data_IF_191285647062
#
_entry.id   IF_191285647062
#
_cell.length_a   1.000
_cell.length_b   1.000
_cell.length_c   1.000
_cell.angle_alpha   90.00
_cell.angle_beta   90.00
_cell.angle_gamma   90.00
#
_symmetry.space_group_name_H-M   'P 1'
#
loop_
_entity.id
_entity.type
_entity.pdbx_description
1 polymer ?
#
# COMPACT_ATOMS: atom_id res chain seq x y z
N UNK A 1 19.03 15.40 11.80
CA UNK A 1 17.74 15.11 12.15
C UNK A 1 18.35 14.85 14.11
N UNK A 2 17.93 14.40 14.90
CA UNK A 2 18.19 14.08 16.60
C UNK A 2 17.95 12.55 16.23
N UNK A 3 18.25 11.33 16.73
CA UNK A 3 18.40 10.40 16.59
C UNK A 3 16.75 9.71 16.92
N UNK A 4 16.09 10.01 16.02
CA UNK A 4 14.21 9.50 15.84
C UNK A 4 14.56 8.16 14.78
N UNK A 5 14.14 7.25 15.00
CA UNK A 5 13.50 6.40 14.07
C UNK A 5 12.89 6.66 13.51
N UNK A 6 12.91 6.60 11.73
CA UNK A 6 12.21 6.54 10.76
C UNK A 6 10.75 5.72 10.64
N UNK A 7 10.21 5.98 11.68
CA UNK A 7 8.94 4.98 11.61
C UNK A 7 7.98 5.27 10.49
N UNK A 8 7.14 4.20 10.21
CA UNK A 8 6.12 4.00 9.22
C UNK A 8 5.23 5.16 9.47
N UNK A 9 4.57 6.07 11.03
CA UNK A 9 3.82 6.47 11.21
C UNK A 9 4.02 7.99 10.33
N UNK A 10 5.33 8.20 10.31
CA UNK A 10 5.91 9.93 9.92
C UNK A 10 5.85 10.22 8.63
N UNK A 11 5.37 9.20 7.42
CA UNK A 11 5.14 9.41 6.14
C UNK A 11 4.05 9.75 5.76
N UNK A 12 3.88 10.46 4.80
CA UNK A 12 2.54 10.79 4.59
C UNK A 12 1.77 9.86 3.70
N UNK A 13 0.28 9.25 4.04
CA UNK A 13 -0.32 8.11 3.63
C UNK A 13 -1.46 9.26 2.96
N UNK A 14 -1.17 8.35 1.36
CA UNK A 14 -2.55 8.43 0.47
C UNK A 14 -3.31 7.43 1.02
N UNK A 15 -4.47 7.26 1.21
CA UNK A 15 -5.59 6.22 1.05
C UNK A 15 -6.63 6.81 0.11
N UNK A 16 -7.06 5.40 -0.44
CA UNK A 16 -8.50 5.29 -1.15
C UNK A 16 -9.62 6.57 -0.63
N UNK A 17 -10.01 7.31 -1.68
CA UNK A 17 -10.97 8.34 -1.52
C UNK A 17 -12.06 8.21 -0.67
N UNK A 18 -13.42 8.48 -0.14
CA UNK A 18 -14.38 7.60 0.07
C UNK A 18 -15.33 8.24 -1.23
N UNK A 19 -16.56 7.61 -1.47
CA UNK A 19 -17.63 7.91 -1.82
C UNK A 19 -17.43 7.98 -3.89
N UNK A 20 -16.39 7.38 -4.21
CA UNK A 20 -15.85 6.98 -5.67
C UNK A 20 -15.44 8.57 -6.23
N UNK A 21 -14.59 9.44 -5.16
CA UNK A 21 -14.07 10.22 -6.01
C UNK A 21 -12.94 10.17 -6.62
N UNK A 22 -12.39 10.44 -7.80
CA UNK A 22 -11.32 10.66 -8.73
C UNK A 22 -9.86 10.71 -8.78
N UNK A 23 -9.97 11.74 -7.52
CA UNK A 23 -8.53 12.53 -7.10
C UNK A 23 -8.09 11.76 -5.49
N UNK A 24 -6.95 11.88 -5.71
CA UNK A 24 -5.64 11.74 -4.40
C UNK A 24 -5.92 13.06 -3.42
N UNK A 25 -5.75 12.70 -2.29
CA UNK A 25 -5.32 14.10 -1.65
C UNK A 25 -3.75 13.42 -0.78
N UNK A 26 -3.29 14.26 -0.95
CA UNK A 26 -1.81 14.05 -0.50
C UNK A 26 -1.49 15.44 0.26
N UNK A 27 -0.93 14.69 1.52
CA UNK A 27 -0.44 15.66 2.80
C UNK A 27 0.62 16.82 2.10
N UNK A 28 0.93 17.55 2.37
CA UNK A 28 1.85 18.82 1.66
C UNK A 28 1.98 19.75 3.41
N UNK A 29 3.16 20.35 3.34
CA UNK A 29 3.44 21.06 3.96
C UNK A 29 2.75 22.82 4.18
N UNK A 30 1.60 22.59 3.30
CA UNK A 30 1.06 23.79 3.44
C UNK A 30 -0.87 23.65 3.55
N UNK A 31 -0.82 22.27 4.18
CA UNK A 31 -2.10 21.30 3.88
C UNK A 31 -2.29 19.90 2.86
N UNK A 32 -3.54 20.18 2.58
CA UNK A 32 -3.61 18.96 1.76
C UNK A 32 -4.00 19.35 0.17
N UNK A 33 -3.41 18.53 -0.82
CA UNK A 33 -3.11 18.88 -2.24
C UNK A 33 -3.67 17.67 -2.89
N UNK A 34 -4.46 18.69 -3.89
CA UNK A 34 -5.38 17.37 -5.09
C UNK A 34 -4.71 16.93 -5.62
N UNK A 35 -4.57 15.61 -6.52
CA UNK A 35 -4.07 15.26 -7.54
C UNK A 35 -4.90 14.41 -8.27
N UNK A 36 -5.44 14.46 -9.43
CA UNK A 36 -6.30 14.15 -10.52
C UNK A 36 -5.12 12.12 -10.79
N UNK A 37 -4.18 12.61 -10.50
CA UNK A 37 -2.97 11.31 -11.02
C UNK A 37 -1.73 11.91 -9.93
N UNK A 38 -1.29 10.56 -10.05
CA UNK A 38 0.15 10.42 -8.90
C UNK A 38 1.34 10.25 -9.90
N UNK A 39 2.53 10.20 -10.05
CA UNK A 39 3.38 9.69 -10.75
C UNK A 39 4.80 9.77 -10.18
N UNK A 40 5.07 8.36 -10.28
CA UNK A 40 6.79 8.39 -9.39
C UNK A 40 7.16 7.04 -9.92
N UNK A 41 8.57 6.56 -8.93
CA UNK A 41 9.23 5.38 -8.87
C UNK A 41 8.57 4.51 -8.04
N UNK A 42 8.24 3.67 -8.52
CA UNK A 42 7.91 2.37 -6.99
C UNK A 42 8.79 1.84 -6.33
N UNK A 43 9.59 2.04 -5.37
CA UNK A 43 10.67 1.62 -4.53
C UNK A 43 10.48 0.64 -4.42
N UNK A 44 9.46 0.17 -3.63
CA UNK A 44 9.00 -1.26 -3.39
C UNK A 44 7.39 -1.46 -2.57
N UNK A 45 6.60 -2.14 -2.53
CA UNK A 45 5.27 -3.01 -1.86
C UNK A 45 4.88 -4.21 -0.96
N UNK A 46 4.30 -3.82 -0.26
CA UNK A 46 4.36 -4.98 0.69
C UNK A 46 2.46 -4.92 0.54
N UNK A 47 2.24 -6.30 1.06
CA UNK A 47 0.95 -6.76 0.94
C UNK A 47 0.54 -7.03 2.50
N UNK A 48 -0.06 -5.89 3.28
CA UNK A 48 -0.43 -6.23 4.29
C UNK A 48 -2.35 -6.54 4.31
N UNK A 49 -2.36 -7.59 5.36
CA UNK A 49 -3.50 -8.29 5.89
C UNK A 49 -3.68 -7.57 6.74
N UNK A 50 -5.00 -7.30 7.30
CA UNK A 50 -5.75 -7.02 8.64
C UNK A 50 -7.37 -7.33 8.60
N UNK A 51 -7.41 -8.10 9.49
CA UNK A 51 -8.99 -8.51 10.24
C UNK A 51 -9.18 -8.12 11.28
N UNK A 52 -10.51 -7.65 10.76
CA UNK A 52 -11.54 -7.02 12.31
C UNK A 52 -12.87 -8.01 12.19
N UNK A 53 -13.24 -8.06 13.50
CA UNK A 53 -14.58 -8.62 13.98
C UNK A 53 -16.21 -8.00 13.23
N UNK A 54 -15.86 -6.77 13.22
CA UNK A 54 -16.90 -5.68 12.69
C UNK A 54 -16.85 -5.52 11.16
N UNK A 55 -17.79 -5.75 9.74
CA UNK A 55 -17.37 -5.45 8.97
C UNK A 55 -17.20 -4.31 7.90
N UNK A 56 -17.68 -3.35 9.00
CA UNK A 56 -17.58 -1.77 8.58
C UNK A 56 -16.91 -1.17 9.90
N UNK A 57 -15.95 -1.47 10.22
CA UNK A 57 -15.23 -0.71 11.53
C UNK A 57 -14.86 0.68 11.07
N UNK A 58 -14.90 1.22 11.94
CA UNK A 58 -14.92 3.40 12.08
C UNK A 58 -13.62 3.39 11.80
N UNK A 59 -13.31 4.71 11.10
CA UNK A 59 -11.85 4.91 10.78
C UNK A 59 -10.80 4.96 11.46
N UNK A 60 -9.89 4.28 11.99
CA UNK A 60 -8.73 4.42 12.61
C UNK A 60 -8.93 3.38 13.75
N UNK A 61 -10.27 2.59 13.62
CA UNK A 61 -10.02 1.59 14.45
C UNK A 61 -9.09 0.24 14.02
N UNK A 62 -8.52 -0.37 15.27
CA UNK A 62 -7.13 -1.50 15.03
C UNK A 62 -7.83 -2.63 14.56
N UNK A 63 -6.85 -3.36 13.60
CA UNK A 63 -7.60 -4.40 13.44
C UNK A 63 -7.74 -5.54 14.89
N UNK A 64 -7.98 -7.02 14.42
CA UNK A 64 -7.95 -7.87 16.03
C UNK A 64 -6.59 -8.78 15.35
N UNK A 65 -6.16 -8.55 14.24
CA UNK A 65 -5.46 -8.99 13.58
C UNK A 65 -4.47 -8.89 12.00
N UNK A 66 -3.25 -8.61 12.73
CA UNK A 66 -2.39 -7.44 11.50
C UNK A 66 -1.55 -8.71 10.59
N UNK A 67 -0.91 -8.46 9.69
CA UNK A 67 0.06 -9.44 9.33
C UNK A 67 1.13 -7.88 7.71
N UNK A 68 2.14 -7.78 8.18
CA UNK A 68 2.71 -6.43 7.11
C UNK A 68 2.93 -7.40 5.77
N UNK A 69 2.78 -8.81 5.98
CA UNK A 69 3.50 -9.56 4.59
C UNK A 69 2.49 -10.12 3.88
N UNK A 70 1.63 -10.77 4.39
CA UNK A 70 0.51 -11.93 4.25
C UNK A 70 0.78 -13.36 4.24
N UNK A 71 2.04 -13.32 4.93
CA UNK A 71 2.59 -14.52 4.82
C UNK A 71 2.58 -14.84 6.84
N UNK A 72 2.68 -13.84 7.68
CA UNK A 72 3.20 -14.58 9.11
C UNK A 72 2.15 -12.99 9.76
N UNK A 73 1.21 -13.62 10.70
CA UNK A 73 0.22 -12.29 11.44
C UNK A 73 1.36 -12.02 12.51
N UNK A 74 1.06 -10.63 13.43
CA UNK A 74 1.68 -10.33 14.55
C UNK A 74 1.96 -11.04 15.42
N UNK A 75 1.13 -12.15 15.78
CA UNK A 75 1.14 -13.57 16.58
C UNK A 75 1.85 -14.66 16.09
N UNK A 76 2.48 -14.41 15.08
CA UNK A 76 3.44 -15.44 14.18
C UNK A 76 2.59 -16.67 13.91
N UNK A 77 1.69 -16.62 13.94
CA UNK A 77 0.56 -17.70 12.76
C UNK A 77 0.87 -17.76 11.45
N UNK A 78 0.73 -18.71 10.68
CA UNK A 78 0.43 -18.59 9.37
C UNK A 78 -0.94 -18.09 8.87
N UNK A 79 -0.63 -16.87 7.78
CA UNK A 79 -1.84 -16.87 7.18
C UNK A 79 -2.48 -17.33 6.35
N UNK A 80 -1.44 -18.66 5.65
CA UNK A 80 -1.96 -19.51 4.70
C UNK A 80 -3.26 -20.63 5.71
N UNK A 81 -2.79 -20.61 7.20
CA UNK A 81 -3.79 -21.87 8.04
C UNK A 81 -5.55 -20.67 8.37
N UNK A 82 -5.03 -19.35 7.96
CA UNK A 82 -6.36 -18.65 9.02
C UNK A 82 -7.93 -18.93 8.36
N UNK A 83 -8.85 -19.28 9.32
CA UNK A 83 -9.94 -19.31 8.84
C UNK A 83 -10.80 -18.22 7.94
N UNK A 84 -10.20 -17.02 8.46
CA UNK A 84 -10.30 -15.64 8.20
C UNK A 84 -10.24 -15.13 6.76
N UNK A 85 -8.84 -16.15 6.39
CA UNK A 85 -8.21 -15.99 4.51
C UNK A 85 -9.04 -16.65 3.49
N UNK A 86 -10.31 -17.71 4.38
CA UNK A 86 -11.00 -18.92 3.26
C UNK A 86 -11.82 -17.79 2.44
N UNK A 87 -12.18 -18.55 0.94
CA UNK A 87 -13.07 -18.08 0.35
C UNK A 87 -14.37 -18.19 1.00
N UNK A 88 -15.25 -17.10 0.84
CA UNK A 88 -16.97 -17.27 1.64
C UNK A 88 -16.73 -16.71 3.40
N UNK A 89 -15.43 -16.65 3.62
CA UNK A 89 -15.40 -16.23 5.47
C UNK A 89 -15.81 -14.94 5.60
N UNK A 90 -16.33 -13.99 4.42
CA UNK A 90 -16.77 -12.41 5.54
C UNK A 90 -17.98 -12.52 5.49
N UNK A 91 -19.10 -13.02 5.06
CA UNK A 91 -20.82 -13.71 4.99
C UNK A 91 -21.44 -14.63 4.73
N UNK A 92 -20.24 -15.70 4.08
CA UNK A 92 -21.20 -16.92 3.45
C UNK A 92 -21.96 -17.23 2.45
N UNK A 93 -22.19 -15.78 1.73
CA UNK A 93 -22.82 -15.56 0.59
C UNK A 93 -22.25 -14.78 -0.25
N UNK A 94 -21.26 -14.31 -0.27
CA UNK A 94 -19.89 -13.91 -0.70
C UNK A 94 -18.98 -14.87 -1.26
N UNK A 95 -18.15 -14.60 -2.16
CA UNK A 95 -16.47 -15.29 -2.58
C UNK A 95 -15.49 -14.53 -2.06
N UNK A 96 -15.67 -13.24 -0.84
CA UNK A 96 -15.13 -12.53 -0.47
C UNK A 96 -14.72 -13.29 0.60
N UNK A 97 -13.61 -12.61 0.98
CA UNK A 97 -12.55 -12.98 2.38
C UNK A 97 -12.67 -11.92 3.67
N UNK A 98 -12.87 -12.29 4.58
CA UNK A 98 -13.13 -11.63 5.91
C UNK A 98 -11.48 -10.45 5.96
N UNK A 99 -10.63 -11.60 6.11
CA UNK A 99 -8.86 -10.77 6.29
C UNK A 99 -9.12 -10.03 4.96
N UNK A 100 -8.92 -8.60 4.68
CA UNK A 100 -8.81 -8.16 4.02
C UNK A 100 -7.37 -7.48 3.73
N UNK A 101 -6.85 -8.08 2.15
CA UNK A 101 -4.99 -7.93 1.91
C UNK A 101 -5.24 -7.01 1.00
N UNK A 102 -4.75 -6.18 1.37
CA UNK A 102 -4.10 -4.44 0.70
C UNK A 102 -2.78 -4.56 -0.18
N UNK A 103 -2.71 -3.87 -0.46
CA UNK A 103 -1.48 -3.43 -1.48
C UNK A 103 -0.69 -1.97 -0.82
N UNK A 104 0.52 -2.07 -0.12
CA UNK A 104 0.82 -0.83 0.28
C UNK A 104 2.01 -0.45 -0.51
N UNK A 105 2.26 0.55 -1.47
CA UNK A 105 3.40 1.23 -2.24
C UNK A 105 3.88 2.24 -1.62
N UNK A 106 5.30 2.44 -2.21
CA UNK A 106 6.69 3.45 -1.31
C UNK A 106 6.92 4.21 -2.83
N UNK A 107 5.87 5.40 -3.01
CA UNK A 107 5.87 5.83 -4.17
C UNK A 107 6.72 7.26 -4.14
N UNK A 108 8.11 6.85 -4.91
CA UNK A 108 9.07 8.19 -4.79
C UNK A 108 8.59 9.00 -6.08
N UNK A 109 8.11 10.78 -5.56
CA UNK A 109 7.67 11.48 -6.73
C UNK A 109 8.53 12.00 -7.16
N UNK A 110 8.37 13.10 -8.02
CA UNK A 110 9.42 14.18 -8.49
C UNK A 110 9.22 14.92 -7.42
N UNK A 111 10.87 15.58 -7.40
CA UNK A 111 10.50 16.80 -6.51
C UNK A 111 10.62 16.90 -5.31
N UNK A 112 10.51 15.44 -4.47
CA UNK A 112 10.27 14.84 -3.49
C UNK A 112 11.63 14.17 -3.06
N UNK A 113 12.31 14.04 -2.19
CA UNK A 113 13.44 13.24 -1.96
C UNK A 113 13.13 11.74 -0.88
N UNK A 114 11.68 11.98 -0.20
CA UNK A 114 11.42 11.17 0.68
C UNK A 114 9.74 10.30 -0.14
N UNK A 115 9.50 8.99 0.03
CA UNK A 115 8.70 8.12 -0.65
C UNK A 115 6.89 8.51 -0.05
N UNK A 116 5.74 8.63 -0.47
CA UNK A 116 4.75 8.77 0.11
C UNK A 116 4.39 7.27 0.01
N UNK A 117 3.43 6.99 0.79
CA UNK A 117 2.54 5.91 1.00
C UNK A 117 1.03 6.07 0.16
N UNK A 118 1.01 4.96 -0.68
CA UNK A 118 -0.05 4.55 -0.79
C UNK A 118 -1.15 3.54 -0.69
N UNK A 119 -2.10 3.55 -0.12
CA UNK A 119 -2.58 2.18 0.40
C UNK A 119 -3.74 2.01 -0.98
N UNK A 120 -3.57 0.87 -1.64
CA UNK A 120 -4.40 0.44 -2.18
C UNK A 120 -5.42 -0.97 -1.85
N UNK A 121 -6.53 -0.57 -2.29
CA UNK A 121 -7.69 -1.24 -1.82
C UNK A 121 -7.88 -2.68 -1.92
N UNK A 122 -8.59 -3.64 -1.42
CA UNK A 122 -8.59 -4.94 -2.10
C UNK A 122 -9.27 -4.99 -3.56
N UNK A 123 -10.24 -3.89 -3.71
CA UNK A 123 -11.10 -4.15 -5.04
C UNK A 123 -9.34 -4.05 -6.31
N UNK A 124 -8.80 -3.01 -5.93
CA UNK A 124 -7.68 -2.66 -6.95
C UNK A 124 -6.01 -3.70 -6.63
N UNK A 125 -6.27 -4.32 -5.83
CA UNK A 125 -4.73 -5.24 -5.50
C UNK A 125 -4.73 -6.30 -6.82
N UNK A 126 -6.05 -6.75 -7.77
CA UNK A 126 -5.29 -7.46 -8.63
C UNK A 126 -5.19 -6.71 -9.95
N UNK A 127 -5.83 -5.59 -10.21
CA UNK A 127 -5.22 -4.58 -10.84
C UNK A 127 -3.43 -3.67 -10.66
N UNK A 128 -3.17 -4.11 -9.96
CA UNK A 128 -1.49 -4.21 -9.68
C UNK A 128 -0.85 -5.58 -9.64
N UNK A 129 -1.13 -6.11 -9.30
CA UNK A 129 -0.92 -7.56 -9.49
C UNK A 129 -0.67 -7.48 -10.96
N UNK A 130 -1.59 -7.33 -11.57
CA UNK A 130 -1.62 -8.00 -13.31
C UNK A 130 -0.38 -6.57 -13.95
N UNK A 131 -0.51 -5.45 -13.77
CA UNK A 131 0.38 -4.35 -14.07
C UNK A 131 2.34 -5.07 -13.57
N UNK A 132 2.31 -5.49 -12.64
CA UNK A 132 3.78 -5.76 -12.26
C UNK A 132 4.01 -7.50 -13.03
N UNK A 133 2.57 -7.96 -13.61
CA UNK A 133 3.00 -8.89 -14.26
C UNK A 133 3.48 -8.65 -15.25
N UNK A 134 2.92 -7.57 -16.08
CA UNK A 134 3.11 -7.48 -17.34
C UNK A 134 4.50 -6.60 -17.20
N UNK A 135 5.01 -6.10 -16.39
CA UNK A 135 6.02 -5.96 -16.37
C UNK A 135 7.44 -6.44 -16.61
N UNK A 136 6.98 -7.49 -15.17
CA UNK A 136 8.02 -8.91 -15.42
C UNK A 136 7.79 -9.62 -16.72
N UNK A 137 7.17 -9.65 -17.82
CA UNK A 137 6.76 -10.29 -18.73
C UNK A 137 7.14 -9.54 -20.22
N UNK A 138 7.86 -8.09 -19.68
CA UNK A 138 8.81 -7.35 -20.92
C UNK A 138 10.00 -7.36 -20.19
N UNK A 139 10.73 -7.63 -18.98
CA UNK A 139 11.79 -7.68 -18.42
C UNK A 139 12.33 -6.27 -17.60
N UNK A 140 11.26 -5.85 -17.24
CA UNK A 140 11.35 -4.25 -16.68
C UNK A 140 10.91 -4.43 -15.50
N UNK A 141 11.77 -4.05 -14.92
CA UNK A 141 11.56 -4.08 -12.95
C UNK A 141 10.85 -3.10 -12.63
N UNK A 142 10.03 -3.11 -12.05
CA UNK A 142 8.67 -1.96 -11.21
C UNK A 142 9.72 -0.63 -10.59
N UNK A 143 10.66 -0.70 -9.59
CA UNK A 143 11.29 0.43 -10.06
C UNK A 143 12.74 1.01 -11.00
N UNK A 144 12.20 0.27 -12.15
CA UNK A 144 13.10 0.66 -13.05
C UNK A 144 11.88 1.59 -14.13
N UNK A 145 10.51 1.55 -13.71
CA UNK A 145 9.76 2.19 -14.40
C UNK A 145 9.05 3.87 -13.66
N UNK A 146 8.96 4.49 -14.74
CA UNK A 146 7.71 5.26 -13.97
C UNK A 146 6.23 5.43 -14.14
N UNK A 147 5.60 5.01 -13.06
CA UNK A 147 4.37 4.58 -12.77
C UNK A 147 3.57 5.51 -12.84
N UNK A 148 2.39 6.12 -13.22
CA UNK A 148 1.45 7.02 -13.02
C UNK A 148 0.27 5.91 -12.58
N UNK A 149 -0.07 6.84 -11.86
CA UNK A 149 -1.15 5.77 -10.65
C UNK A 149 -2.49 6.98 -11.58
N UNK A 150 -4.30 6.43 -11.68
CA UNK A 150 -5.30 7.33 -11.28
C UNK A 150 -6.42 6.65 -10.71
N UNK A 151 -7.38 7.41 -10.71
CA UNK A 151 -8.26 6.95 -9.92
C UNK A 151 -9.72 6.89 -11.34
N UNK A 152 -10.28 5.34 -10.73
CA UNK A 152 -11.91 5.55 -11.78
C UNK A 152 -12.65 5.07 -11.03
N UNK A 153 -14.05 6.19 -10.96
CA UNK A 153 -15.22 5.36 -10.07
C UNK A 153 -15.77 4.33 -10.97
N UNK A 154 -15.96 3.44 -10.22
CA UNK A 154 -17.29 2.32 -10.36
C UNK A 154 -17.93 1.92 -9.31
N UNK A 155 -18.81 1.08 -9.60
CA UNK A 155 -19.68 0.34 -8.27
C UNK A 155 -19.55 -0.97 -7.66
N UNK A 156 -20.01 -1.23 -6.76
CA UNK A 156 -19.80 -2.42 -6.02
C UNK A 156 -21.41 -3.61 -6.44
N UNK A 157 -21.29 -4.73 -6.12
CA UNK A 157 -22.77 -5.12 -6.41
C UNK A 157 -23.85 -4.72 -5.65
N UNK A 158 -23.57 -3.87 -4.91
CA UNK A 158 -25.15 -3.04 -4.16
C UNK A 158 -25.33 -1.79 -5.08
N UNK A 159 -24.47 -1.31 -5.61
CA UNK A 159 -24.57 -0.13 -6.62
C UNK A 159 -23.76 0.91 -5.35
N UNK A 160 -22.83 0.95 -4.42
CA UNK A 160 -22.29 1.38 -4.09
C UNK A 160 -21.25 1.95 -4.91
N UNK A 161 -20.83 3.58 -4.52
CA UNK A 161 -19.57 3.66 -5.54
C UNK A 161 -18.52 3.81 -4.86
N UNK A 162 -17.12 3.43 -5.49
CA UNK A 162 -15.84 3.16 -4.87
C UNK A 162 -14.87 3.61 -6.08
N UNK A 163 -13.84 3.81 -4.90
CA UNK A 163 -12.27 4.04 -6.51
C UNK A 163 -11.78 2.59 -6.96
N UNK A 164 -11.26 2.61 -8.27
CA UNK A 164 -10.43 2.15 -8.25
C UNK A 164 -9.11 2.51 -8.74
N UNK A 165 -7.99 1.82 -8.01
CA UNK A 165 -6.55 2.38 -8.94
C UNK A 165 -6.12 1.99 -10.23
N UNK A 166 -5.88 2.26 -11.23
CA UNK A 166 -5.02 2.21 -12.05
C UNK A 166 -3.67 2.27 -12.48
N UNK A 167 -2.98 1.53 -13.10
CA UNK A 167 -1.36 1.87 -12.89
C UNK A 167 -0.73 1.92 -13.95
N UNK A 168 -0.27 2.54 -15.05
CA UNK A 168 0.71 2.82 -15.76
C UNK A 168 2.09 2.89 -15.90
N UNK A 169 3.00 2.52 -16.96
CA UNK A 169 4.32 2.57 -17.06
C UNK A 169 4.42 4.05 -18.00
N UNK A 170 4.36 4.56 -17.65
CA UNK A 170 4.32 6.11 -18.53
C UNK A 170 6.14 6.34 -19.35
N UNK A 171 6.85 6.17 -18.83
CA UNK A 171 8.55 5.68 -19.28
C UNK A 171 9.26 4.84 -18.43
N UNK A 172 10.14 4.04 -19.20
CA UNK A 172 11.38 3.48 -18.39
C UNK A 172 12.57 4.27 -18.32
N UNK A 173 12.76 3.97 -17.13
CA UNK A 173 14.51 4.53 -16.29
C UNK A 173 15.65 4.42 -17.40
N UNK A 174 16.76 4.15 -17.34
CA UNK A 174 17.89 3.97 -17.64
C UNK A 174 18.69 3.03 -16.85
N UNK A 175 19.61 2.23 -16.80
CA UNK A 175 20.05 1.46 -16.35
C UNK A 175 20.63 1.40 -15.18
N UNK A 176 20.91 2.82 -15.44
CA UNK A 176 22.03 3.59 -13.55
C UNK A 176 20.58 4.24 -13.17
N UNK A 177 19.91 5.06 -13.38
CA UNK A 177 18.94 5.41 -12.64
C UNK A 177 18.00 4.14 -12.25
N UNK A 178 17.96 3.02 -12.95
CA UNK A 178 16.98 1.80 -11.98
C UNK A 178 18.01 1.29 -11.11
N UNK A 179 19.29 1.09 -11.14
CA UNK A 179 20.33 0.66 -10.12
C UNK A 179 20.18 1.51 -9.12
N UNK A 180 19.97 2.90 -8.80
CA UNK A 180 19.71 3.83 -8.33
C UNK A 180 18.63 3.83 -7.39
N UNK A 181 17.35 4.04 -8.00
CA UNK A 181 16.51 3.62 -7.64
C UNK A 181 16.21 2.29 -6.72
N UNK A 182 16.98 1.32 -7.18
CA UNK A 182 16.37 -0.18 -6.51
C UNK A 182 17.70 0.27 -5.52
N UNK A 183 19.02 0.52 -5.06
CA UNK A 183 19.54 0.66 -4.19
C UNK A 183 18.97 1.57 -2.98
N UNK A 184 18.35 2.56 -3.11
CA UNK A 184 17.87 3.53 -2.52
C UNK A 184 16.40 3.28 -1.76
N UNK A 185 15.59 2.37 -2.89
CA UNK A 185 14.43 1.31 -2.19
C UNK A 185 15.15 0.36 -1.18
N UNK A 186 15.75 -0.28 -1.48
CA UNK A 186 16.37 -1.26 -0.24
C UNK A 186 16.81 -0.65 1.12
N UNK A 187 17.63 0.15 0.64
CA UNK A 187 17.93 1.14 2.13
C UNK A 187 17.05 1.61 2.98
N UNK A 188 16.25 1.91 1.44
CA UNK A 188 15.03 2.90 2.55
C UNK A 188 13.73 1.54 3.57
N UNK A 189 13.77 0.90 2.98
CA UNK A 189 12.98 -0.61 3.53
C UNK A 189 13.72 -1.11 4.34
N UNK A 190 14.98 -1.19 4.22
CA UNK A 190 16.09 -1.58 5.44
C UNK A 190 15.54 -0.93 6.77
N UNK A 191 15.84 0.74 6.62
CA UNK A 191 16.12 1.63 7.56
C UNK A 191 14.13 1.28 8.24
N UNK A 192 13.09 1.43 7.70
CA UNK A 192 11.40 1.38 7.95
C UNK A 192 11.39 -0.09 8.85
N UNK A 193 11.98 -1.41 8.23
CA UNK A 193 12.37 -2.47 8.95
C UNK A 193 12.79 -2.40 10.21
N UNK A 194 13.81 -2.01 10.31
CA UNK A 194 15.02 -2.04 11.61
C UNK A 194 13.91 -1.27 12.49
N UNK A 195 13.33 -0.07 12.09
CA UNK A 195 12.46 0.99 13.54
C UNK A 195 11.54 0.25 13.60
N UNK A 196 10.73 -0.92 12.95
CA UNK A 196 9.74 -1.58 13.37
C UNK A 196 10.09 -2.61 13.96
N UNK A 197 11.28 -2.93 14.46
CA UNK A 197 12.11 -3.90 15.30
C UNK A 197 11.97 -3.92 16.49
N UNK A 198 12.27 -2.28 16.69
CA UNK A 198 12.72 -1.14 18.00
C UNK A 198 10.86 -1.73 19.15
N UNK A 199 11.46 -2.33 20.07
CA UNK A 199 10.23 -3.09 20.95
C UNK A 199 10.06 -1.28 21.23
N UNK A 200 8.74 -1.10 21.71
CA UNK A 200 7.95 0.05 22.27
C UNK A 200 8.53 -0.03 24.05
N UNK A 201 10.15 0.44 24.26
CA UNK A 201 10.47 0.67 25.41
C UNK A 201 9.15 1.92 25.84
N UNK A 202 8.57 1.04 26.31
CA UNK A 202 7.31 1.98 26.92
C UNK A 202 7.22 1.13 28.84
N UNK A 203 8.40 0.95 28.98
CA UNK A 203 8.26 0.97 30.54
C UNK A 203 9.45 2.10 30.48
N UNK A 204 8.81 3.20 31.24
CA UNK A 204 9.18 4.35 32.30
C UNK A 204 8.36 5.60 32.15
N UNK A 205 7.60 5.28 33.86
CA UNK A 205 7.03 6.53 34.08
C UNK A 205 5.87 6.28 34.96
#
# INVERSE_FOLDING_TARGET
>A
MKNQPLSFQLFDIVKSPSGGATAFTVPGLAGDEIYKELTGIVLDYTTPRAYWDTPDPVEGTPPVCYSPDSLVSHDGKPCSRCQFNDFGSKDGDSNAKACKESVTIFLLRPDNIMPIIIRVPVSSKLIFQRYMTRLIGKMMPLCGVVTKITLEKTTNKTGQPYSLYNFEAVSTLSPEETANARAFGQQFMEILNAAALEPDVQEAG
#
